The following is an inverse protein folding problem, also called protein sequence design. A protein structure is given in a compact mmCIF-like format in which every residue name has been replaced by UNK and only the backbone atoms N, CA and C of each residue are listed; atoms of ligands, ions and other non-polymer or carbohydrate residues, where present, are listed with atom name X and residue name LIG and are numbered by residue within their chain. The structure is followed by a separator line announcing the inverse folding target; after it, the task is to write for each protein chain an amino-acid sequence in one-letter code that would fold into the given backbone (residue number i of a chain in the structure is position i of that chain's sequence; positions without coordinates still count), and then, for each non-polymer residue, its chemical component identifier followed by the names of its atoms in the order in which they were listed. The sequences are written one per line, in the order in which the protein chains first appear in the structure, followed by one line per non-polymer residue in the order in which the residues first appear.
data_IF_812493622349
#
_entry.id   IF_812493622349
#
_cell.length_a   1.000
_cell.length_b   1.000
_cell.length_c   1.000
_cell.angle_alpha   90.00
_cell.angle_beta   90.00
_cell.angle_gamma   90.00
#
_symmetry.space_group_name_H-M   'P 1'
#
loop_
_entity.id
_entity.type
_entity.pdbx_description
1 polymer ?
#
# COMPACT_ATOMS: atom_id res chain seq x y z
N UNK A 1 28.41 -20.43 -6.86
CA UNK A 1 27.90 -19.33 -5.42
C UNK A 1 26.72 -19.78 -5.10
N UNK A 2 26.52 -19.83 -3.74
CA UNK A 2 25.55 -20.56 -3.20
C UNK A 2 24.17 -18.54 -3.29
N UNK A 3 23.13 -19.25 -3.90
CA UNK A 3 22.01 -17.71 -3.94
C UNK A 3 21.24 -17.60 -2.00
N UNK A 4 21.24 -16.69 -1.93
CA UNK A 4 21.09 -16.08 -0.30
C UNK A 4 19.37 -16.41 -1.01
N UNK A 5 18.48 -17.06 0.10
CA UNK A 5 17.03 -16.98 -0.21
C UNK A 5 16.94 -16.47 1.43
N UNK A 6 16.65 -15.17 0.71
CA UNK A 6 15.65 -14.35 1.98
C UNK A 6 14.56 -15.01 2.51
N UNK A 7 13.67 -14.94 1.21
CA UNK A 7 12.54 -15.07 1.72
C UNK A 7 12.18 -16.82 1.17
N UNK A 8 11.13 -17.35 1.44
CA UNK A 8 10.27 -18.40 0.79
C UNK A 8 9.45 -18.31 -0.06
N UNK A 9 9.60 -19.34 -0.91
CA UNK A 9 8.66 -19.27 -1.99
C UNK A 9 7.11 -18.86 -1.78
N UNK A 10 6.43 -18.80 -0.30
CA UNK A 10 5.53 -18.83 0.41
C UNK A 10 5.47 -16.89 0.68
N UNK A 11 6.21 -16.53 1.27
CA UNK A 11 6.36 -14.83 1.76
C UNK A 11 6.88 -13.98 0.21
N UNK A 12 7.23 -14.82 -0.74
CA UNK A 12 7.45 -13.67 -1.71
C UNK A 12 5.95 -14.17 -2.64
N UNK A 13 5.01 -15.09 -3.03
CA UNK A 13 4.07 -14.89 -2.89
C UNK A 13 2.97 -14.41 -2.51
N UNK A 14 3.04 -14.61 -0.77
CA UNK A 14 2.32 -13.27 0.01
C UNK A 14 2.90 -11.93 -0.52
N UNK A 15 3.86 -11.71 -0.84
CA UNK A 15 4.45 -9.54 -0.66
C UNK A 15 4.11 -9.46 -1.81
N UNK A 16 4.30 -10.54 -3.20
CA UNK A 16 3.77 -9.87 -4.55
C UNK A 16 1.87 -9.76 -4.86
N UNK A 17 1.16 -10.65 -4.19
CA UNK A 17 -0.44 -10.52 -4.09
C UNK A 17 -1.40 -9.72 -2.98
N UNK A 18 -2.12 -9.18 -3.37
CA UNK A 18 -2.94 -8.38 -2.81
C UNK A 18 -3.84 -9.03 -1.61
N UNK A 19 -3.92 -8.01 -0.49
CA UNK A 19 -4.61 -9.16 0.55
C UNK A 19 -5.59 -9.53 0.52
N UNK A 20 -6.28 -10.62 0.93
CA UNK A 20 -7.68 -10.67 1.05
C UNK A 20 -8.22 -10.00 2.15
N UNK A 21 -8.89 -9.27 2.02
CA UNK A 21 -9.36 -8.80 3.28
C UNK A 21 -10.51 -9.61 4.09
N UNK A 22 -10.79 -9.09 5.61
CA UNK A 22 -12.15 -9.97 6.03
C UNK A 22 -12.89 -8.60 6.27
N UNK A 23 -14.74 -8.81 6.56
CA UNK A 23 -14.69 -7.61 6.63
C UNK A 23 -14.67 -6.66 7.64
N UNK A 24 -14.12 -7.13 8.77
CA UNK A 24 -13.52 -6.11 9.82
C UNK A 24 -12.37 -5.34 9.30
N UNK A 25 -11.69 -5.90 8.76
CA UNK A 25 -10.36 -5.28 8.09
C UNK A 25 -10.93 -4.05 6.64
N UNK A 26 -11.64 -4.72 6.04
CA UNK A 26 -12.45 -3.55 5.28
C UNK A 26 -13.06 -2.40 5.59
N UNK A 27 -13.80 -2.75 7.00
CA UNK A 27 -14.40 -1.58 7.74
C UNK A 27 -12.84 -1.11 8.32
N UNK A 28 -12.14 -1.15 8.64
CA UNK A 28 -10.61 -0.69 9.50
C UNK A 28 -9.92 -0.18 8.04
N UNK A 29 -9.36 -0.56 7.41
CA UNK A 29 -8.43 0.01 6.32
C UNK A 29 -9.20 1.11 5.49
N UNK A 30 -10.43 0.85 4.85
CA UNK A 30 -11.63 2.00 3.99
C UNK A 30 -12.06 2.50 4.67
N UNK A 31 -11.98 2.80 6.43
CA UNK A 31 -12.36 3.89 6.55
C UNK A 31 -12.31 5.65 6.20
N UNK A 32 -13.21 6.06 6.04
CA UNK A 32 -13.20 7.49 5.54
C UNK A 32 -13.34 8.82 6.84
N UNK A 33 -12.33 9.06 6.52
CA UNK A 33 -12.25 10.65 7.89
C UNK A 33 -12.50 11.56 6.73
N UNK A 34 -13.12 12.82 7.78
CA UNK A 34 -12.79 13.69 7.26
C UNK A 34 -12.19 14.60 5.91
N UNK A 35 -10.45 14.34 6.37
CA UNK A 35 -9.84 14.62 5.59
C UNK A 35 -9.76 14.21 4.04
N UNK A 36 -10.30 13.02 4.31
CA UNK A 36 -10.33 11.63 3.07
C UNK A 36 -12.17 12.40 2.46
N UNK A 37 -12.72 12.73 3.09
CA UNK A 37 -14.04 13.01 2.56
C UNK A 37 -13.94 14.48 1.78
N UNK A 38 -13.37 15.36 2.12
CA UNK A 38 -12.94 16.32 1.13
C UNK A 38 -12.40 16.49 0.33
N UNK A 39 -11.23 15.25 0.22
CA UNK A 39 -10.78 14.94 -0.96
C UNK A 39 -11.58 14.15 -2.24
N UNK A 40 -12.82 13.06 -1.48
CA UNK A 40 -13.62 12.77 -2.46
C UNK A 40 -14.58 13.45 -3.48
N UNK A 41 -15.06 14.76 -2.45
CA UNK A 41 -15.55 15.49 -3.10
C UNK A 41 -15.03 16.56 -4.43
N UNK A 42 -13.84 16.58 -4.15
CA UNK A 42 -13.01 17.12 -5.61
C UNK A 42 -12.98 15.98 -6.55
N UNK A 43 -13.40 15.31 -6.67
CA UNK A 43 -13.13 14.04 -7.81
C UNK A 43 -14.82 13.81 -8.39
N UNK A 44 -14.55 14.14 -9.67
CA UNK A 44 -15.66 14.43 -10.55
C UNK A 44 -15.69 12.79 -10.42
N UNK A 45 -15.46 11.37 -11.02
CA UNK A 45 -15.93 10.70 -11.55
C UNK A 45 -16.22 9.55 -10.07
N UNK A 46 -16.58 8.32 -10.12
CA UNK A 46 -17.15 7.80 -9.34
C UNK A 46 -15.84 6.38 -9.00
N UNK A 47 -15.51 5.85 -10.42
CA UNK A 47 -14.68 5.60 -10.63
C UNK A 47 -12.57 5.72 -9.59
N UNK A 48 -12.99 6.83 -10.05
CA UNK A 48 -12.09 7.51 -9.35
C UNK A 48 -12.17 7.98 -7.73
N UNK A 49 -13.29 8.19 -7.07
CA UNK A 49 -13.67 8.19 -6.05
C UNK A 49 -13.15 6.76 -5.05
N UNK A 50 -13.48 5.64 -5.68
CA UNK A 50 -13.80 3.89 -5.33
C UNK A 50 -12.35 3.34 -5.50
N UNK A 51 -11.43 3.93 -6.81
CA UNK A 51 -10.23 3.77 -6.61
C UNK A 51 -9.07 4.50 -5.92
N UNK A 52 -9.47 5.67 -5.48
CA UNK A 52 -8.76 6.71 -4.51
C UNK A 52 -8.48 5.92 -3.16
N UNK A 53 -10.04 6.00 -2.67
CA UNK A 53 -10.19 4.80 -1.33
C UNK A 53 -9.26 3.18 -1.13
N UNK A 54 -9.59 2.71 -2.51
CA UNK A 54 -8.99 1.52 -2.48
C UNK A 54 -7.69 1.24 -2.19
N UNK A 55 -7.30 2.59 -3.13
CA UNK A 55 -5.42 3.00 -2.89
C UNK A 55 -5.05 2.98 -1.44
N UNK A 56 -5.55 3.83 -1.20
CA UNK A 56 -5.15 4.33 0.45
C UNK A 56 -5.53 3.01 1.26
N UNK A 57 -6.71 2.47 1.43
CA UNK A 57 -6.67 0.94 2.12
C UNK A 57 -5.73 0.21 2.01
N UNK A 58 -5.50 -0.15 1.00
CA UNK A 58 -4.26 -1.38 0.37
C UNK A 58 -2.92 -0.57 0.85
N UNK A 59 -2.64 0.67 0.95
CA UNK A 59 -1.32 0.99 0.98
C UNK A 59 -1.23 1.08 2.45
N UNK A 60 -2.24 1.62 3.32
CA UNK A 60 -2.32 1.45 5.00
C UNK A 60 -2.39 0.14 5.31
N UNK A 61 -2.93 -1.07 5.07
CA UNK A 61 -3.10 -2.09 5.33
C UNK A 61 -1.29 -2.88 4.99
N UNK A 62 -1.10 -2.78 4.02
CA UNK A 62 0.61 -3.58 3.40
C UNK A 62 1.73 -2.74 2.85
N UNK A 63 1.76 -1.41 3.06
CA UNK A 63 2.97 -0.27 2.78
C UNK A 63 2.83 -0.51 1.12
N UNK A 64 2.10 -0.95 0.64
CA UNK A 64 2.06 -0.80 -0.84
C UNK A 64 1.11 -0.47 -1.78
N UNK A 65 0.84 -0.25 -3.25
CA UNK A 65 0.00 0.21 -4.00
C UNK A 65 -0.45 -0.97 -5.20
N UNK A 66 -1.11 -1.50 -5.50
CA UNK A 66 -1.65 -2.31 -6.28
C UNK A 66 -2.32 -2.06 -8.05
N UNK A 67 -2.36 -2.94 -8.72
CA UNK A 67 -2.73 -2.32 -10.17
C UNK A 67 -4.38 -2.87 -10.12
N UNK A 68 -4.40 -4.20 -9.50
CA UNK A 68 -5.86 -4.94 -9.46
C UNK A 68 -6.25 -4.78 -7.99
N UNK A 69 -7.83 -4.45 -7.78
CA UNK A 69 -8.45 -4.91 -6.50
C UNK A 69 -9.22 -6.06 -6.80
N UNK A 70 -9.38 -6.06 -5.32
CA UNK A 70 -10.32 -7.60 -5.09
C UNK A 70 -11.95 -6.99 -5.15
N UNK A 71 -12.86 -7.51 -6.30
CA UNK A 71 -14.08 -7.31 -6.39
C UNK A 71 -14.97 -7.21 -5.15
N UNK A 72 -14.44 -8.05 -4.30
CA UNK A 72 -15.50 -7.35 -2.52
C UNK A 72 -14.87 -6.55 -2.02
N UNK A 73 -13.89 -5.72 -2.31
CA UNK A 73 -13.29 -4.34 -1.76
C UNK A 73 -14.08 -3.61 -2.71
N UNK A 74 -13.65 -3.66 -4.26
CA UNK A 74 -14.59 -2.89 -4.91
C UNK A 74 -16.04 -2.65 -4.35
N UNK A 75 -16.75 -3.85 -4.23
CA UNK A 75 -18.45 -3.31 -4.05
C UNK A 75 -18.78 -2.77 -2.58
N UNK A 76 -17.37 -3.66 -1.87
CA UNK A 76 -17.87 -2.96 -0.64
C UNK A 76 -17.58 -1.24 -0.45
N UNK A 77 -16.42 -0.43 -0.38
CA UNK A 77 -15.89 0.58 -1.20
C UNK A 77 -17.25 1.46 -1.90
N UNK A 78 -17.75 0.90 -3.30
CA UNK A 78 -19.11 1.93 -3.99
C UNK A 78 -20.10 1.23 -2.73
N UNK A 79 -20.68 0.65 -1.79
CA UNK A 79 -21.47 1.05 -1.51
C UNK A 79 -21.02 1.48 0.03
N UNK A 80 -19.91 2.08 0.42
CA UNK A 80 -19.56 2.58 1.33
C UNK A 80 -19.73 4.31 1.14
N UNK A 81 -19.54 4.50 -0.23
CA UNK A 81 -19.92 5.68 -1.08
C UNK A 81 -20.67 5.95 -1.44
N UNK A 82 -21.78 5.24 -1.36
CA UNK A 82 -23.33 5.39 -2.07
C UNK A 82 -23.24 5.01 -3.32
N UNK A 83 -22.13 4.91 -3.84
CA UNK A 83 -21.93 4.41 -5.61
C UNK A 83 -22.13 3.67 -6.00
N UNK A 84 -22.97 3.04 -7.13
CA UNK A 84 -23.52 1.81 -7.85
C UNK A 84 -22.10 1.67 -8.55
N UNK A 85 -21.61 0.69 -8.52
CA UNK A 85 -19.96 0.13 -9.42
C UNK A 85 -20.14 -1.18 -8.75
N UNK A 86 -19.81 -2.03 -10.12
CA UNK A 86 -19.82 -3.19 -10.22
C UNK A 86 -18.31 -3.46 -10.74
N UNK A 87 -17.19 -2.79 -10.99
CA UNK A 87 -15.94 -2.70 -11.08
C UNK A 87 -15.12 -1.38 -11.32
N UNK A 88 -14.30 -1.21 -11.70
CA UNK A 88 -13.45 0.04 -11.60
C UNK A 88 -12.92 -0.18 -13.14
N UNK A 89 -13.63 0.32 -14.36
CA UNK A 89 -13.95 0.11 -15.50
C UNK A 89 -13.25 1.40 -16.18
N UNK A 90 -13.09 2.40 -15.27
CA UNK A 90 -12.51 4.03 -16.21
C UNK A 90 -11.55 4.23 -15.39
N UNK A 91 -11.12 3.20 -14.51
CA UNK A 91 -10.04 3.58 -13.45
C UNK A 91 -8.34 3.73 -14.13
N UNK A 92 -8.56 4.47 -15.13
CA UNK A 92 -7.04 5.07 -15.74
C UNK A 92 -6.05 4.79 -15.12
N UNK A 93 -4.64 4.34 -15.68
CA UNK A 93 -3.49 4.26 -15.57
C UNK A 93 -3.03 5.82 -14.81
N UNK A 94 -3.04 6.70 -15.74
CA UNK A 94 -2.80 7.91 -14.69
C UNK A 94 -3.26 8.39 -14.12
N UNK A 95 -4.85 8.41 -14.06
CA UNK A 95 -5.72 8.80 -12.49
C UNK A 95 -4.43 8.02 -11.51
N UNK A 96 -5.09 6.68 -11.49
CA UNK A 96 -4.25 5.62 -10.50
C UNK A 96 -2.84 6.41 -10.48
N UNK A 97 -1.90 6.38 -11.34
CA UNK A 97 -0.58 7.48 -10.33
C UNK A 97 -0.57 8.72 -9.85
N UNK A 98 -1.62 9.62 -10.27
CA UNK A 98 -2.09 10.92 -10.05
C UNK A 98 -2.12 10.52 -8.21
N UNK A 99 -3.24 9.76 -8.17
CA UNK A 99 -3.72 9.18 -7.19
C UNK A 99 -2.51 8.74 -5.91
N UNK A 100 -1.68 8.36 -6.28
CA UNK A 100 -0.59 7.24 -5.45
C UNK A 100 0.56 8.68 -5.37
N UNK A 101 0.82 9.57 -5.75
CA UNK A 101 1.32 10.88 -5.32
C UNK A 101 0.51 11.27 -4.57
N UNK A 102 -0.32 11.89 -4.69
CA UNK A 102 -1.03 12.80 -3.49
C UNK A 102 -1.72 11.30 -2.30
N UNK A 103 -1.94 10.10 -2.06
CA UNK A 103 -1.89 9.77 -0.89
C UNK A 103 -0.67 9.65 -0.03
N UNK A 104 0.76 9.42 -1.18
CA UNK A 104 1.66 9.15 -0.45
C UNK A 104 2.28 10.88 0.15
N UNK A 105 2.06 11.68 -0.10
CA UNK A 105 1.61 13.50 0.25
C UNK A 105 0.82 13.26 1.35
N UNK A 106 -0.44 13.17 1.39
CA UNK A 106 -1.65 13.03 2.64
C UNK A 106 -0.61 12.29 3.86
N UNK A 107 -0.54 10.69 3.43
CA UNK A 107 0.26 10.13 4.68
C UNK A 107 1.46 10.78 4.84
N UNK A 108 2.04 11.77 4.50
CA UNK A 108 3.41 12.29 4.73
C UNK A 108 4.65 11.07 4.28
N UNK A 109 4.79 10.21 3.66
CA UNK A 109 5.78 9.14 3.10
C UNK A 109 6.81 9.92 2.64
N UNK A 110 8.25 9.63 3.00
CA UNK A 110 9.37 10.04 2.44
C UNK A 110 9.98 9.09 1.50
N UNK A 111 9.93 9.86 0.03
CA UNK A 111 11.28 9.01 -0.54
C UNK A 111 12.08 8.26 0.12
N UNK A 112 12.38 7.22 -0.18
CA UNK A 112 13.60 5.82 0.25
C UNK A 112 15.35 6.68 0.34
N UNK A 113 15.26 7.26 -0.71
CA UNK A 113 16.55 8.19 -0.98
C UNK A 113 16.88 9.03 -0.36
N UNK A 114 16.07 9.52 0.80
CA UNK A 114 16.30 11.04 1.50
C UNK A 114 16.85 10.48 2.64
N UNK A 115 16.83 9.12 3.42
CA UNK A 115 17.54 8.48 4.42
C UNK A 115 18.06 7.52 3.82
N UNK A 116 18.75 7.65 2.70
CA UNK A 116 19.76 6.02 2.46
C UNK A 116 20.30 5.73 3.51
N UNK A 117 21.34 6.97 3.76
CA UNK A 117 22.60 7.14 4.54
C UNK A 117 22.21 6.05 6.20
N UNK A 118 21.07 6.49 6.35
CA UNK A 118 20.43 6.48 8.14
C UNK A 118 20.43 4.55 7.69
N UNK A 119 19.86 4.21 6.77
CA UNK A 119 19.69 2.59 6.16
C UNK A 119 20.88 1.93 5.95
N UNK A 120 22.25 2.50 5.21
CA UNK A 120 23.69 1.95 5.42
C UNK A 120 24.18 2.03 6.47
N UNK A 121 24.25 2.91 7.02
CA UNK A 121 24.77 2.99 8.74
C UNK A 121 24.02 1.71 9.53
N UNK A 122 22.95 1.49 9.77
CA UNK A 122 22.51 0.31 10.26
C UNK A 122 22.62 -0.69 9.59
N UNK A 123 22.84 -1.34 8.18
CA UNK A 123 22.95 -2.16 7.43
C UNK A 123 24.53 -2.02 8.10
N UNK A 124 25.51 -1.66 7.56
CA UNK A 124 27.38 -1.67 7.72
C UNK A 124 27.19 -2.45 9.66
N UNK A 125 26.42 -1.69 10.40
CA UNK A 125 26.29 -2.39 12.19
C UNK A 125 26.37 -3.98 12.07
N UNK A 126 24.93 -3.95 11.47
CA UNK A 126 24.35 -5.08 11.66
C UNK A 126 25.31 -6.46 10.90
N UNK A 127 25.75 -6.06 9.84
CA UNK A 127 26.58 -6.40 9.11
C UNK A 127 27.97 -6.91 10.06
N UNK A 128 28.32 -5.89 10.53
CA UNK A 128 30.00 -6.07 11.02
C UNK A 128 29.33 -7.19 12.65
N UNK A 129 28.38 -7.44 12.45
CA UNK A 129 27.84 -8.45 13.95
C UNK A 129 27.35 -9.41 13.38
N UNK A 130 27.64 -9.39 12.03
CA UNK A 130 27.90 -11.69 11.64
C UNK A 130 25.69 -11.57 11.68
N UNK A 131 25.20 -10.48 11.86
CA UNK A 131 23.65 -10.51 11.96
C UNK A 131 23.31 -11.41 10.44
N UNK A 132 22.64 -12.50 10.67
CA UNK A 132 21.92 -12.91 9.53
C UNK A 132 21.07 -12.25 8.50
N UNK A 133 21.65 -12.09 6.88
CA UNK A 133 20.97 -11.83 6.32
C UNK A 133 19.42 -11.47 5.90
N UNK A 134 18.74 -12.53 6.16
CA UNK A 134 17.38 -12.12 6.61
C UNK A 134 16.93 -11.46 7.66
N UNK A 135 17.35 -11.57 8.68
CA UNK A 135 17.03 -10.88 9.66
C UNK A 135 17.50 -9.16 9.83
N UNK A 136 18.85 -9.11 8.94
CA UNK A 136 18.90 -7.30 8.65
C UNK A 136 17.88 -6.62 7.68
N UNK A 137 17.49 -7.72 6.83
CA UNK A 137 15.86 -6.81 5.84
C UNK A 137 14.62 -6.96 6.93
N UNK A 138 14.66 -7.66 7.51
CA UNK A 138 13.34 -7.80 8.27
C UNK A 138 13.53 -6.35 9.30
N UNK A 139 14.95 -6.18 10.03
CA UNK A 139 15.35 -5.04 10.87
C UNK A 139 15.42 -3.48 10.45
N UNK A 140 15.41 -3.59 9.04
CA UNK A 140 15.06 -2.21 7.95
C UNK A 140 13.73 -1.63 7.85
N UNK A 141 12.61 -3.07 7.86
CA UNK A 141 11.30 -2.59 7.68
C UNK A 141 10.63 -2.16 9.03
N UNK A 142 11.24 -2.40 10.12
CA UNK A 142 11.18 -1.78 11.28
C UNK A 142 11.80 -0.33 11.67
N UNK A 143 12.93 0.20 10.82
CA UNK A 143 13.25 1.22 11.25
C UNK A 143 12.45 2.51 10.58
N UNK A 144 12.34 3.44 11.73
CA UNK A 144 11.60 4.34 11.59
C UNK A 144 11.68 5.79 11.05
#
# INVERSE_FOLDING_TARGET
MSRIIILSPYEIKKFDNAPLFNDEERHKFFNISASIKVKLNNLNANDSKVGFVLQLGYLKATGKFYHKYNDNDTLFVSQLLGINLTGLNNYAERIRLNHKSEILAMLNYKPFNKNKDLFEEHIENLVSKQIHPRKIIFAMVDLP
#
